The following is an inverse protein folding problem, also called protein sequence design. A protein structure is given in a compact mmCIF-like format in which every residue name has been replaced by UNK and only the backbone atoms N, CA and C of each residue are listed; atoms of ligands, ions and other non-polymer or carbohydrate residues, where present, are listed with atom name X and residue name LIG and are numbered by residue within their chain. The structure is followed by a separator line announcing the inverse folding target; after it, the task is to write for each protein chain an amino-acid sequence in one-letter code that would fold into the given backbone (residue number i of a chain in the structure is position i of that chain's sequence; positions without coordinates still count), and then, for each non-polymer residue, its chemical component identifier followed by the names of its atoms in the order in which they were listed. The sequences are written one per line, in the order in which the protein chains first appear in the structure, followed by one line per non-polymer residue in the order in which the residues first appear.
data_IF_865693233251
#
_entry.id   IF_865693233251
#
_cell.length_a   1.000
_cell.length_b   1.000
_cell.length_c   1.000
_cell.angle_alpha   90.00
_cell.angle_beta   90.00
_cell.angle_gamma   90.00
#
_symmetry.space_group_name_H-M   'P 1'
#
loop_
_entity.id
_entity.type
_entity.pdbx_description
1 polymer ?
#
# COMPACT_ATOMS: atom_id res chain seq x y z
N UNK A 1 4.32 24.22 -4.78
CA UNK A 1 3.54 23.76 -5.84
C UNK A 1 2.66 24.78 -5.58
N UNK A 2 2.42 25.51 -6.63
CA UNK A 2 1.42 26.64 -6.36
C UNK A 2 0.35 26.66 -7.44
N UNK A 3 -1.12 26.76 -6.17
CA UNK A 3 -2.20 26.81 -6.67
C UNK A 3 -2.43 27.34 -7.38
N UNK A 4 -3.37 27.22 -8.63
CA UNK A 4 -4.12 28.71 -9.18
C UNK A 4 -5.06 29.24 -8.34
N UNK A 5 -4.56 30.85 -8.32
CA UNK A 5 -6.00 31.57 -7.31
C UNK A 5 -7.08 30.83 -7.25
N UNK A 6 -7.64 31.09 -8.53
CA UNK A 6 -9.05 30.60 -8.22
C UNK A 6 -9.52 29.18 -7.95
N UNK A 7 -9.10 28.20 -8.15
CA UNK A 7 -8.96 27.47 -7.48
C UNK A 7 -9.21 26.82 -5.60
N UNK A 8 -7.74 28.01 -5.70
CA UNK A 8 -7.47 28.05 -4.23
C UNK A 8 -8.79 28.42 -2.95
N UNK A 9 -9.32 29.95 -3.68
CA UNK A 9 -10.20 30.71 -3.34
C UNK A 9 -11.37 29.55 -3.73
N UNK A 10 -11.99 29.03 -4.86
CA UNK A 10 -13.01 28.01 -4.44
C UNK A 10 -12.98 27.13 -3.71
N UNK A 11 -12.05 26.41 -3.00
CA UNK A 11 -11.55 25.50 -2.27
C UNK A 11 -11.91 25.92 -0.69
N UNK A 12 -11.44 26.59 -0.60
CA UNK A 12 -11.63 28.10 0.44
C UNK A 12 -13.11 28.10 1.16
N UNK A 13 -14.03 29.09 0.01
CA UNK A 13 -15.20 28.88 0.41
C UNK A 13 -16.12 27.87 0.30
N UNK A 14 -15.85 26.52 -0.08
CA UNK A 14 -16.48 25.28 -0.29
C UNK A 14 -16.18 24.48 1.27
N UNK A 15 -14.87 24.83 2.11
CA UNK A 15 -14.48 23.94 3.10
C UNK A 15 -14.90 25.00 4.21
N UNK A 16 -15.19 26.38 4.44
CA UNK A 16 -14.71 26.78 5.48
C UNK A 16 -16.10 26.94 6.35
N UNK A 17 -17.20 26.32 5.96
CA UNK A 17 -18.04 25.72 6.73
C UNK A 17 -17.91 24.43 7.85
N UNK A 18 -17.04 23.88 7.36
CA UNK A 18 -16.67 22.47 7.56
C UNK A 18 -15.25 22.71 8.73
N UNK A 19 -14.64 23.78 8.76
CA UNK A 19 -13.71 24.04 9.80
C UNK A 19 -13.95 25.23 10.57
N UNK A 20 -12.80 24.90 11.78
CA UNK A 20 -13.06 25.82 13.07
C UNK A 20 -12.31 27.02 13.18
N UNK A 21 -11.88 26.72 11.83
CA UNK A 21 -10.55 28.50 11.49
C UNK A 21 -10.82 29.00 10.36
N UNK A 22 -10.08 30.18 10.18
CA UNK A 22 -10.70 30.75 9.39
C UNK A 22 -9.34 30.25 8.06
N UNK A 23 -10.18 29.68 6.99
CA UNK A 23 -9.26 28.89 6.26
C UNK A 23 -8.89 29.82 4.93
N UNK A 24 -7.74 29.67 4.74
CA UNK A 24 -6.85 30.77 3.44
C UNK A 24 -6.50 29.33 2.97
N UNK A 25 -5.82 30.59 1.26
CA UNK A 25 -5.29 30.15 0.70
C UNK A 25 -3.82 29.51 0.51
N UNK A 26 -3.38 30.00 1.78
CA UNK A 26 -1.58 29.83 1.94
C UNK A 26 -2.14 28.37 2.80
N UNK A 27 -3.16 28.29 3.73
CA UNK A 27 -3.29 26.66 4.35
C UNK A 27 -3.83 25.77 3.78
N UNK A 28 -4.01 25.99 2.81
CA UNK A 28 -4.37 24.95 1.44
C UNK A 28 -2.90 24.40 1.04
N UNK A 29 -2.33 25.79 0.11
CA UNK A 29 -1.10 25.22 0.21
C UNK A 29 0.17 24.65 1.00
N UNK A 30 0.00 24.93 2.20
CA UNK A 30 0.59 24.39 3.12
C UNK A 30 -0.16 22.58 3.61
N UNK A 31 -0.80 22.86 3.33
CA UNK A 31 -1.61 21.28 3.73
C UNK A 31 -1.04 20.49 2.39
N UNK A 32 -1.22 20.81 1.39
CA UNK A 32 -0.71 20.18 -0.11
C UNK A 32 0.51 19.90 -0.23
N UNK A 33 1.41 20.37 0.26
CA UNK A 33 2.58 19.99 0.34
C UNK A 33 2.87 19.47 1.60
N UNK A 34 2.51 19.23 2.94
CA UNK A 34 2.48 18.31 3.80
C UNK A 34 1.73 16.66 3.05
N UNK A 35 1.15 16.82 2.67
CA UNK A 35 0.41 15.14 2.15
C UNK A 35 1.24 14.87 1.02
N UNK A 36 2.34 15.40 0.48
CA UNK A 36 3.41 14.85 -0.46
C UNK A 36 4.12 13.71 0.23
N UNK A 37 3.63 13.28 1.43
CA UNK A 37 5.11 12.60 3.02
C UNK A 37 4.36 11.54 3.27
N UNK A 38 2.76 11.02 3.26
CA UNK A 38 2.26 10.19 3.50
C UNK A 38 2.20 8.95 2.75
N UNK A 39 3.52 8.19 3.00
CA UNK A 39 3.51 7.32 2.37
C UNK A 39 2.15 6.07 2.00
N UNK A 40 1.69 6.10 1.03
CA UNK A 40 0.68 5.33 0.72
C UNK A 40 0.38 3.97 1.85
N UNK A 41 -0.57 3.60 2.25
CA UNK A 41 -0.27 2.40 2.80
C UNK A 41 -0.14 1.33 2.15
N UNK A 42 1.11 0.76 2.29
CA UNK A 42 1.85 -0.47 1.69
C UNK A 42 0.98 -1.38 1.42
N UNK A 43 0.10 -1.62 -0.06
CA UNK A 43 -1.04 -2.67 0.24
C UNK A 43 -0.08 -3.82 0.01
N UNK A 44 0.13 -4.63 0.64
CA UNK A 44 0.20 -6.08 0.83
C UNK A 44 0.37 -6.99 -0.70
N UNK A 45 1.95 -7.35 -0.88
CA UNK A 45 2.28 -7.30 -2.34
C UNK A 45 1.70 -9.14 -1.89
N UNK A 46 0.75 -9.36 -3.12
CA UNK A 46 0.40 -11.38 -3.45
C UNK A 46 1.30 -11.89 -4.12
N UNK A 47 1.86 -12.46 -4.61
CA UNK A 47 2.68 -13.37 -5.19
C UNK A 47 2.07 -14.55 -5.34
N UNK A 48 2.18 -15.33 -6.71
CA UNK A 48 1.60 -16.04 -7.29
C UNK A 48 2.56 -17.50 -7.06
N UNK A 49 2.50 -19.00 -6.95
CA UNK A 49 3.30 -19.59 -6.47
C UNK A 49 4.61 -19.45 -7.06
N UNK A 50 4.88 -19.53 -8.47
CA UNK A 50 5.84 -19.11 -9.34
C UNK A 50 6.49 -17.96 -8.73
N UNK A 51 6.43 -16.71 -8.44
CA UNK A 51 6.38 -15.33 -7.74
C UNK A 51 7.58 -15.91 -6.88
N UNK A 52 6.62 -16.49 -5.77
CA UNK A 52 7.24 -17.37 -4.14
C UNK A 52 8.40 -17.93 -4.41
N UNK A 53 8.19 -19.11 -5.46
CA UNK A 53 9.28 -19.91 -6.02
C UNK A 53 10.59 -19.24 -6.28
N UNK A 54 10.22 -18.30 -6.99
CA UNK A 54 11.25 -17.36 -7.79
C UNK A 54 12.43 -16.83 -6.69
N UNK A 55 11.00 -15.88 -5.56
CA UNK A 55 11.78 -15.58 -4.46
C UNK A 55 12.73 -16.40 -3.23
N UNK A 56 12.11 -17.04 -3.16
CA UNK A 56 12.76 -18.60 -2.05
C UNK A 56 13.87 -18.95 -2.79
N UNK A 57 14.35 -19.17 -3.99
CA UNK A 57 15.08 -19.58 -4.75
C UNK A 57 14.62 -21.80 -4.40
N UNK A 58 13.34 -21.78 -4.80
CA UNK A 58 12.72 -23.07 -4.54
C UNK A 58 12.06 -23.19 -5.66
N UNK A 59 11.91 -24.70 -6.08
CA UNK A 59 10.96 -25.09 -7.12
C UNK A 59 9.25 -25.03 -6.75
N UNK A 60 8.61 -24.82 -7.79
CA UNK A 60 7.04 -24.76 -7.79
C UNK A 60 6.73 -25.90 -6.53
N UNK A 61 6.85 -27.16 -7.15
CA UNK A 61 6.51 -28.40 -5.92
C UNK A 61 7.29 -28.03 -4.76
N UNK A 62 8.42 -27.10 -4.38
CA UNK A 62 8.67 -27.34 -2.85
C UNK A 62 7.53 -25.60 -2.47
N UNK A 63 7.57 -24.88 -2.91
CA UNK A 63 5.86 -24.09 -2.35
C UNK A 63 5.09 -24.97 -2.01
N UNK A 64 4.82 -25.77 -2.84
CA UNK A 64 3.08 -26.64 -3.29
C UNK A 64 3.48 -27.37 -1.93
N UNK A 65 4.46 -27.89 -1.32
CA UNK A 65 4.81 -28.89 -0.13
C UNK A 65 4.64 -27.62 1.11
N UNK A 66 5.28 -26.58 0.83
CA UNK A 66 5.70 -25.52 2.30
C UNK A 66 3.83 -24.93 2.52
N UNK A 67 3.25 -24.99 1.16
CA UNK A 67 1.85 -24.69 1.46
C UNK A 67 1.14 -26.12 1.98
N UNK A 68 0.91 -26.82 1.85
CA UNK A 68 0.44 -28.60 2.77
C UNK A 68 1.14 -28.56 3.96
N UNK A 69 2.56 -28.31 4.34
CA UNK A 69 3.34 -28.23 5.64
C UNK A 69 2.96 -27.12 6.40
N UNK A 70 2.31 -25.77 6.09
CA UNK A 70 1.90 -24.63 6.88
C UNK A 70 3.01 -24.15 6.74
N UNK A 71 3.96 -24.28 6.40
CA UNK A 71 5.59 -23.11 6.47
C UNK A 71 4.93 -22.00 5.27
N UNK A 72 3.92 -21.79 4.64
CA UNK A 72 3.68 -21.02 4.14
C UNK A 72 1.97 -21.05 4.47
N UNK A 73 1.50 -19.40 4.20
CA UNK A 73 -0.34 -19.37 4.57
C UNK A 73 -0.51 -18.78 3.24
N UNK A 74 -1.46 -19.57 2.39
CA UNK A 74 -2.43 -18.97 1.58
C UNK A 74 -3.22 -18.52 1.43
N UNK A 75 -3.42 -17.59 0.59
CA UNK A 75 -3.96 -16.20 0.55
C UNK A 75 -4.80 -16.81 -0.53
N UNK A 76 -6.37 -16.82 -0.42
CA UNK A 76 -7.27 -17.10 -1.86
C UNK A 76 -7.84 -15.74 -1.68
N UNK A 77 -7.64 -15.28 -3.48
CA UNK A 77 -8.40 -14.08 -4.23
C UNK A 77 -9.21 -14.92 -5.30
N UNK A 78 -10.49 -14.55 -5.64
CA UNK A 78 -11.11 -14.97 -6.46
C UNK A 78 -10.68 -16.24 -6.88
N UNK A 79 -10.86 -17.46 -5.65
CA UNK A 79 -10.71 -18.72 -6.30
C UNK A 79 -8.60 -19.42 -6.37
N UNK A 80 -8.38 -17.96 -6.69
CA UNK A 80 -6.66 -18.79 -6.84
C UNK A 80 -5.67 -18.49 -5.91
N UNK A 81 -4.97 -19.05 -5.57
CA UNK A 81 -4.15 -19.03 -4.24
C UNK A 81 -2.68 -18.61 -4.50
N UNK A 82 -2.83 -17.53 -3.33
CA UNK A 82 -1.74 -16.64 -3.93
C UNK A 82 -0.73 -16.66 -2.33
N UNK A 83 0.25 -16.15 -2.13
CA UNK A 83 1.36 -15.73 -0.93
C UNK A 83 1.41 -14.69 -0.54
N UNK A 84 1.73 -14.27 0.57
CA UNK A 84 2.13 -12.68 0.67
C UNK A 84 3.33 -12.60 0.59
N UNK A 85 3.86 -11.24 0.21
CA UNK A 85 5.51 -10.99 0.22
C UNK A 85 5.93 -11.02 1.85
N UNK A 86 5.12 -10.96 2.48
CA UNK A 86 5.78 -10.30 3.89
C UNK A 86 5.95 -11.64 4.61
N UNK A 87 5.11 -13.08 4.07
CA UNK A 87 5.44 -14.01 4.64
C UNK A 87 6.73 -14.90 3.86
N UNK A 88 7.09 -14.54 2.71
CA UNK A 88 8.05 -14.90 2.05
C UNK A 88 9.35 -14.03 2.97
N UNK A 89 8.98 -12.83 2.94
CA UNK A 89 9.98 -12.40 3.79
C UNK A 89 10.47 -12.66 5.00
N UNK A 90 9.18 -13.06 5.96
CA UNK A 90 9.55 -13.92 7.15
C UNK A 90 10.62 -15.03 7.10
N UNK A 91 10.20 -15.89 5.85
CA UNK A 91 10.91 -17.75 6.03
C UNK A 91 12.55 -17.04 5.77
N UNK A 92 12.86 -15.79 4.75
CA UNK A 92 13.91 -15.27 4.11
C UNK A 92 14.99 -15.18 5.47
N UNK A 93 14.01 -14.50 6.19
CA UNK A 93 15.02 -13.57 7.62
C UNK A 93 15.11 -15.10 8.65
N UNK A 94 14.43 -15.77 8.46
CA UNK A 94 14.09 -16.92 9.40
C UNK A 94 15.39 -17.96 9.14
N UNK A 95 16.10 -17.76 8.21
CA UNK A 95 17.36 -18.45 7.54
C UNK A 95 18.36 -18.16 7.68
#
# INVERSE_FOLDING_TARGET
MRVPKEIGEAVVILLQPYTEHHLTVQDIEEMLVEKEFLPEPEQEKLLSRKEAAAALHVSVPTVDRMLQDGELVPCRVRGRVFIRQSDVDQILRGR
#
